data_IF_931496227108
#
_entry.id   IF_931496227108
#
_cell.length_a   1.000
_cell.length_b   1.000
_cell.length_c   1.000
_cell.angle_alpha   90.00
_cell.angle_beta   90.00
_cell.angle_gamma   90.00
#
_symmetry.space_group_name_H-M   'P 1'
#
loop_
_entity.id
_entity.type
_entity.pdbx_description
1 polymer ?
#
# COMPACT_ATOMS: atom_id res chain seq x y z
N UNK A 1 -9.91 -8.49 -4.25
CA UNK A 1 -9.63 -7.31 -3.49
C UNK A 1 -8.83 -7.57 -1.83
N UNK A 2 -9.41 -8.01 -1.40
CA UNK A 2 -8.68 -8.61 0.21
C UNK A 2 -7.28 -9.13 0.42
N UNK A 3 -7.77 -10.53 -0.94
CA UNK A 3 -6.42 -10.72 -0.87
C UNK A 3 -4.70 -10.02 -1.16
N UNK A 4 -5.42 -8.82 -2.19
CA UNK A 4 -4.42 -7.62 -2.28
C UNK A 4 -3.75 -6.91 -0.95
N UNK A 5 -5.12 -6.76 -0.54
CA UNK A 5 -5.24 -5.81 0.91
C UNK A 5 -3.99 -6.70 2.13
N UNK A 6 -4.41 -8.09 2.07
CA UNK A 6 -3.37 -9.21 3.11
C UNK A 6 -1.78 -8.68 2.66
N UNK A 7 -1.90 -9.08 0.91
CA UNK A 7 -0.33 -9.47 0.88
C UNK A 7 0.42 -7.45 0.68
N UNK A 8 -0.41 -6.65 0.40
CA UNK A 8 0.14 -5.43 1.13
C UNK A 8 0.94 -5.13 2.47
N UNK A 9 -0.17 -5.59 3.29
CA UNK A 9 0.04 -5.79 4.73
C UNK A 9 1.34 -6.20 5.40
N UNK A 10 1.74 -7.58 4.81
CA UNK A 10 2.66 -8.49 4.67
C UNK A 10 3.82 -7.82 4.37
N UNK A 11 3.68 -7.09 3.37
CA UNK A 11 5.04 -6.45 2.73
C UNK A 11 4.80 -4.57 3.60
N UNK A 12 4.08 -4.50 4.46
CA UNK A 12 4.13 -3.17 5.42
C UNK A 12 5.03 -3.82 6.82
N UNK A 13 4.06 -5.20 7.09
CA UNK A 13 5.05 -5.17 8.25
C UNK A 13 6.28 -5.69 8.35
N UNK A 14 6.60 -6.11 6.64
CA UNK A 14 8.82 -6.54 6.57
C UNK A 14 9.00 -5.16 6.51
N UNK A 15 8.40 -4.32 5.95
CA UNK A 15 9.20 -3.07 5.91
C UNK A 15 8.84 -2.21 7.65
N UNK A 16 7.98 -2.08 8.24
CA UNK A 16 7.86 -1.71 9.58
C UNK A 16 9.07 -2.60 10.92
N UNK A 17 9.37 -3.88 10.12
CA UNK A 17 10.34 -5.01 10.86
C UNK A 17 12.11 -4.47 11.07
N UNK A 18 11.97 -3.39 9.57
CA UNK A 18 13.18 -3.70 8.87
C UNK A 18 13.86 -1.64 9.03
N UNK A 19 13.29 -0.89 9.07
CA UNK A 19 13.22 0.31 9.04
C UNK A 19 11.81 1.11 9.73
N UNK A 20 11.89 0.94 10.50
CA UNK A 20 10.83 1.28 11.21
C UNK A 20 9.11 1.97 10.90
N UNK A 21 8.39 1.89 11.46
CA UNK A 21 6.63 2.42 11.33
C UNK A 21 6.92 3.92 10.79
N UNK A 22 6.25 3.57 10.00
CA UNK A 22 6.16 4.84 8.65
C UNK A 22 5.66 5.96 9.45
N UNK A 23 5.90 7.62 9.53
CA UNK A 23 5.16 8.39 9.59
C UNK A 23 3.60 8.58 9.22
N UNK A 24 3.61 8.24 8.38
CA UNK A 24 2.65 8.66 6.68
C UNK A 24 2.44 7.26 6.29
N UNK A 25 1.23 6.85 5.64
CA UNK A 25 0.91 6.11 4.59
C UNK A 25 0.09 6.68 3.56
N UNK A 26 0.62 6.71 2.47
CA UNK A 26 -0.64 7.45 1.22
C UNK A 26 -0.71 6.45 0.27
N UNK A 27 -1.94 6.76 0.02
CA UNK A 27 -2.37 5.50 -1.41
C UNK A 27 -2.70 6.41 -2.26
N UNK A 28 -2.06 6.20 -3.67
CA UNK A 28 -2.54 6.58 -5.45
C UNK A 28 -2.76 5.53 -6.03
N UNK A 29 -3.45 5.99 -7.13
CA UNK A 29 -4.04 5.63 -8.11
C UNK A 29 -5.54 4.66 -8.35
N UNK A 30 -5.80 4.61 -9.28
CA UNK A 30 -6.99 4.58 -9.29
C UNK A 30 -7.97 3.70 -8.88
N UNK A 31 -7.64 2.40 -8.60
CA UNK A 31 -8.36 1.82 -7.90
C UNK A 31 -8.95 1.74 -6.40
N UNK A 32 -7.34 2.35 -5.75
CA UNK A 32 -7.93 2.60 -3.61
C UNK A 32 -8.79 4.02 -3.95
N UNK A 33 -8.20 4.75 -5.07
CA UNK A 33 -9.19 6.02 -5.28
C UNK A 33 -10.20 6.47 -5.21
N UNK A 34 -11.28 5.21 -6.20
CA UNK A 34 -11.73 5.20 -7.27
C UNK A 34 -13.47 4.02 -6.01
N UNK A 35 -12.74 4.06 -4.61
CA UNK A 35 -13.55 2.57 -4.50
C UNK A 35 -13.56 2.47 -2.64
N UNK A 36 -14.07 3.42 -1.71
CA UNK A 36 -14.23 3.71 -0.58
C UNK A 36 -14.08 2.43 0.55
N UNK A 37 -14.68 1.47 -0.14
CA UNK A 37 -14.83 -0.16 0.40
C UNK A 37 -13.73 -0.40 0.76
N UNK A 38 -12.85 -0.43 -1.05
CA UNK A 38 -11.32 -1.19 -1.02
C UNK A 38 -10.53 -0.46 0.08
N UNK A 39 -10.72 1.25 -0.16
CA UNK A 39 -9.66 2.17 0.88
C UNK A 39 -10.00 1.68 2.52
N UNK A 40 -11.16 1.39 2.67
CA UNK A 40 -10.95 1.10 3.94
C UNK A 40 -10.70 -0.58 4.01
N UNK A 41 -10.50 -1.84 3.46
CA UNK A 41 -10.42 -3.16 3.54
C UNK A 41 -8.79 -2.46 3.68
N UNK A 42 -7.81 -1.91 2.96
CA UNK A 42 -6.80 -1.63 3.03
C UNK A 42 -6.31 -1.11 4.36
N UNK A 43 -6.99 -0.06 4.83
CA UNK A 43 -6.92 0.64 6.48
C UNK A 43 -6.83 -0.24 7.36
N UNK A 44 -7.99 -0.86 7.11
CA UNK A 44 -8.54 -2.15 8.01
C UNK A 44 -7.83 -3.22 8.24
N UNK A 45 -6.86 -3.85 7.02
CA UNK A 45 -5.87 -4.50 6.98
C UNK A 45 -4.24 -4.36 7.29
N UNK A 46 -3.66 -3.05 6.78
CA UNK A 46 -2.66 -2.52 7.29
C UNK A 46 -2.94 -2.13 8.93
N UNK A 47 -3.72 -1.49 9.53
CA UNK A 47 -3.98 -1.12 10.88
C UNK A 47 -3.34 0.56 10.91
N UNK A 48 -3.22 0.91 9.97
CA UNK A 48 -2.72 2.87 9.72
C UNK A 48 -3.73 3.54 9.45
N UNK A 49 -3.57 4.48 9.52
CA UNK A 49 -3.93 5.59 8.61
C UNK A 49 -3.87 5.65 7.30
N UNK A 50 -4.19 6.03 6.57
CA UNK A 50 -3.82 5.74 5.09
C UNK A 50 -4.80 7.59 4.49
N UNK A 51 -4.00 8.25 4.03
CA UNK A 51 -3.91 9.49 2.85
C UNK A 51 -4.44 9.01 1.63
N UNK A 52 -5.49 9.42 1.20
CA UNK A 52 -5.54 9.29 -0.33
C UNK A 52 -5.02 10.50 -0.98
N UNK A 53 -3.94 10.47 -2.18
CA UNK A 53 -3.77 11.46 -2.89
C UNK A 53 -4.19 12.36 -3.76
N UNK A 54 -4.17 13.48 -3.82
CA UNK A 54 -5.15 14.46 -4.67
C UNK A 54 -4.49 13.93 -6.24
N UNK A 55 -3.51 13.83 -6.49
CA UNK A 55 -2.55 13.74 -7.52
C UNK A 55 -3.53 12.95 -8.26
N UNK A 56 -4.27 13.12 -9.24
CA UNK A 56 -4.37 12.43 -10.45
C UNK A 56 -3.64 10.54 -10.95
N UNK A 57 -2.14 11.95 -11.41
CA UNK A 57 -1.75 11.27 -12.46
C UNK A 57 -0.24 11.46 -11.18
N UNK A 58 0.05 10.48 -10.03
CA UNK A 58 0.74 10.56 -9.41
C UNK A 58 2.33 10.39 -9.78
N UNK A 59 2.42 9.32 -11.00
CA UNK A 59 3.97 8.84 -11.61
C UNK A 59 3.96 9.88 -12.02
N UNK A 60 3.09 10.33 -13.35
CA UNK A 60 3.76 11.94 -14.33
C UNK A 60 4.04 12.85 -13.37
N UNK A 61 3.33 13.53 -12.54
CA UNK A 61 3.57 14.45 -11.57
C UNK A 61 5.34 14.70 -10.68
N UNK A 62 5.52 13.37 -10.76
CA UNK A 62 6.78 12.92 -10.01
C UNK A 62 8.38 12.87 -10.92
N UNK A 63 8.18 12.33 -11.77
CA UNK A 63 8.70 12.64 -13.32
C UNK A 63 8.83 13.82 -13.62
N UNK A 64 7.99 14.87 -13.83
CA UNK A 64 7.45 16.32 -13.92
C UNK A 64 8.62 17.19 -12.58
N UNK A 65 8.44 16.86 -11.62
CA UNK A 65 9.20 17.30 -10.58
C UNK A 65 10.84 16.92 -10.65
N UNK A 66 11.01 15.37 -10.97
CA UNK A 66 12.70 15.12 -11.40
C UNK A 66 13.11 16.42 -12.43
N UNK A 67 12.46 16.50 -13.44
CA UNK A 67 12.96 16.82 -14.49
C UNK A 67 13.12 18.78 -14.21
N UNK A 68 12.62 18.80 -13.71
CA UNK A 68 12.12 20.69 -12.97
C UNK A 68 13.32 20.75 -12.36
N UNK A 69 13.81 20.16 -11.41
CA UNK A 69 15.03 19.59 -10.50
C UNK A 69 16.30 19.43 -11.02
N UNK A 70 16.32 19.19 -12.07
CA UNK A 70 17.73 18.53 -12.86
C UNK A 70 17.88 19.56 -14.15
N UNK A 71 16.64 20.39 -14.04
CA UNK A 71 16.48 21.67 -14.93
C UNK A 71 16.61 22.94 -13.94
N UNK A 72 17.22 22.94 -12.73
CA UNK A 72 17.35 23.98 -12.19
C UNK A 72 16.27 24.97 -11.92
N UNK A 73 14.85 24.74 -12.22
CA UNK A 73 13.73 25.61 -11.74
C UNK A 73 13.16 25.04 -10.90
N UNK A 74 13.38 24.33 -9.82
CA UNK A 74 13.15 24.31 -8.81
C UNK A 74 14.42 23.82 -7.55
N UNK A 75 14.54 24.36 -6.87
CA UNK A 75 15.84 23.67 -5.86
C UNK A 75 15.92 22.42 -5.49
N UNK A 76 14.66 22.06 -5.07
CA UNK A 76 14.76 20.32 -4.89
C UNK A 76 13.35 19.91 -4.84
N UNK A 77 12.91 18.73 -4.71
CA UNK A 77 11.61 18.05 -5.21
C UNK A 77 11.04 17.54 -3.62
N UNK A 78 11.52 17.78 -2.69
CA UNK A 78 11.07 17.84 -1.51
C UNK A 78 10.73 19.27 -0.64
N UNK A 79 10.94 20.10 -1.73
CA UNK A 79 10.59 21.71 -1.20
C UNK A 79 9.28 21.91 -1.77
N UNK A 80 8.61 20.71 -2.74
CA UNK A 80 7.34 21.06 -3.22
C UNK A 80 6.34 19.91 -2.33
N UNK A 81 5.06 20.61 -2.10
CA UNK A 81 4.66 20.18 -0.84
C UNK A 81 3.04 19.18 -1.84
N UNK A 82 3.16 18.17 -1.80
CA UNK A 82 2.27 17.18 -2.11
C UNK A 82 1.11 17.12 -2.11
N UNK A 83 -0.15 17.39 -3.15
CA UNK A 83 -1.39 17.73 -2.74
C UNK A 83 -2.33 15.84 -2.19
N UNK A 84 -2.56 16.52 -0.98
CA UNK A 84 -3.63 15.13 0.09
C UNK A 84 -4.79 15.24 -0.08
N UNK A 85 -5.30 14.44 -0.28
CA UNK A 85 -7.13 14.21 -0.12
C UNK A 85 -7.45 13.39 0.79
N UNK A 86 -8.43 13.06 0.89
CA UNK A 86 -9.35 12.24 1.78
C UNK A 86 -8.59 11.31 2.87
N UNK A 87 -8.64 11.38 4.00
CA UNK A 87 -7.95 10.36 4.73
C UNK A 87 -8.50 9.06 5.76
N UNK A 88 -8.57 8.00 5.57
CA UNK A 88 -9.35 6.96 5.62
C UNK A 88 -8.35 6.41 7.37
N UNK A 89 -9.25 6.01 8.34
CA UNK A 89 -8.89 5.82 9.69
C UNK A 89 -9.21 4.07 9.51
N UNK A 90 -8.32 3.53 10.34
CA UNK A 90 -8.96 1.55 10.40
C UNK A 90 -10.13 1.86 11.72
N UNK A 91 -11.02 0.91 11.58
CA UNK A 91 -11.71 0.32 12.13
C UNK A 91 -11.52 -0.37 13.52
N UNK A 92 -11.04 -0.34 14.76
CA UNK A 92 -10.45 -1.18 15.52
C UNK A 92 -11.54 -2.90 15.40
N UNK A 93 -12.56 -2.72 15.60
CA UNK A 93 -13.20 -4.12 15.84
C UNK A 93 -13.21 -4.71 14.11
N UNK A 94 -13.19 -4.34 13.16
CA UNK A 94 -12.50 -4.99 11.70
C UNK A 94 -11.06 -5.07 11.46
N UNK A 95 -9.86 -4.36 12.13
CA UNK A 95 -8.82 -4.56 12.60
C UNK A 95 -8.60 -6.01 12.83
N UNK A 96 -9.20 -5.55 13.69
CA UNK A 96 -8.63 -6.83 15.21
C UNK A 96 -9.29 -8.50 14.30
N UNK A 97 -10.28 -8.46 14.23
CA UNK A 97 -10.33 -9.36 13.19
C UNK A 97 -10.39 -10.07 12.01
N UNK A 98 -9.57 -9.01 11.10
CA UNK A 98 -9.02 -9.10 9.70
C UNK A 98 -7.44 -9.43 9.91
N UNK A 99 -6.79 -9.09 10.95
CA UNK A 99 -5.50 -9.50 11.36
C UNK A 99 -5.62 -11.06 12.32
N UNK A 100 -6.67 -11.45 13.09
CA UNK A 100 -6.65 -12.75 13.43
C UNK A 100 -6.88 -13.62 12.60
N UNK A 101 -8.22 -14.12 11.61
CA UNK A 101 -8.47 -14.72 10.74
C UNK A 101 -8.32 -14.45 9.45
N UNK A 102 -8.35 -13.71 8.84
CA UNK A 102 -8.00 -13.37 7.61
C UNK A 102 -6.81 -13.57 6.84
N UNK A 103 -5.63 -12.85 7.91
CA UNK A 103 -4.59 -13.22 7.51
C UNK A 103 -4.13 -14.60 7.88
N UNK A 104 -4.31 -15.61 8.68
CA UNK A 104 -3.20 -16.49 8.98
C UNK A 104 -3.89 -17.49 7.50
N UNK A 105 -5.61 -17.47 7.28
CA UNK A 105 -5.89 -18.11 6.12
C UNK A 105 -5.60 -17.81 5.06
N UNK A 106 -5.25 -16.26 4.60
CA UNK A 106 -4.65 -16.01 3.14
C UNK A 106 -3.22 -16.64 3.53
N UNK A 107 -2.04 -16.14 4.60
CA UNK A 107 -0.87 -16.88 4.54
C UNK A 107 -0.57 -18.46 4.65
N UNK A 108 -1.94 -19.13 4.87
CA UNK A 108 -1.74 -20.36 4.37
C UNK A 108 -1.95 -20.96 3.10
N UNK A 109 -2.90 -20.34 2.48
CA UNK A 109 -3.21 -20.48 1.35
C UNK A 109 -2.43 -19.94 0.06
N UNK A 110 -1.96 -18.65 0.15
CA UNK A 110 -0.44 -18.51 -0.43
C UNK A 110 0.82 -19.38 -0.53
N UNK A 111 0.80 -20.15 1.04
CA UNK A 111 2.34 -20.63 0.70
C UNK A 111 1.53 -22.18 0.08
N UNK A 112 0.95 -22.61 -0.05
CA UNK A 112 0.27 -23.75 -0.54
C UNK A 112 0.75 -23.59 -2.07
N UNK A 113 -0.35 -22.50 -2.75
CA UNK A 113 0.11 -22.29 -3.97
C UNK A 113 1.48 -22.06 -4.20
N UNK A 114 2.49 -21.36 -3.53
CA UNK A 114 4.01 -21.38 -4.09
C UNK A 114 4.86 -22.56 -3.77
N UNK A 115 4.24 -23.89 -3.00
CA UNK A 115 4.54 -25.16 -2.93
C UNK A 115 4.05 -25.66 -4.46
N UNK A 116 2.87 -25.16 -4.47
CA UNK A 116 2.44 -26.26 -6.11
C UNK A 116 2.71 -25.50 -7.07
N UNK A 117 3.39 -24.49 -7.23
CA UNK A 117 3.93 -23.69 -8.59
C UNK A 117 5.73 -24.16 -8.31
N UNK A 118 6.50 -24.22 -7.18
CA UNK A 118 7.96 -24.47 -7.04
C UNK A 118 8.15 -26.37 -7.70
N UNK A 119 7.14 -26.92 -7.26
CA UNK A 119 6.72 -28.37 -8.09
C UNK A 119 6.65 -28.83 -9.43
N UNK A 120 6.05 -27.48 -10.15
CA UNK A 120 5.60 -28.03 -10.99
C UNK A 120 6.96 -27.03 -11.97
N UNK A 121 7.50 -26.43 -11.73
CA UNK A 121 8.98 -25.92 -11.83
C UNK A 121 10.00 -27.00 -11.81
N UNK A 122 10.08 -27.96 -10.67
CA UNK A 122 11.00 -28.87 -10.73
C UNK A 122 11.03 -30.16 -11.98
N UNK A 123 10.00 -30.51 -12.64
CA UNK A 123 9.69 -30.90 -13.58
C UNK A 123 9.96 -30.68 -14.82
N UNK A 124 9.93 -29.39 -15.36
CA UNK A 124 11.08 -28.66 -16.40
C UNK A 124 12.53 -28.86 -16.62
#
# INVERSE_FOLDING_TARGET
MESVAYRLAAVADLLVKEVGAPRQVVASGAAVLRSPAWAQIITDVIGKQIIASAQTEASCSGAALLALESLGVIPAIEAVEAETGTTCSPVATRYTLRRESGRRDFTGLYSMCERVRSRRNSHE
#
